data_IF_469724067450
#
_entry.id   IF_469724067450
#
_cell.length_a   1.000
_cell.length_b   1.000
_cell.length_c   1.000
_cell.angle_alpha   90.00
_cell.angle_beta   90.00
_cell.angle_gamma   90.00
#
_symmetry.space_group_name_H-M   'P 1'
#
loop_
_entity.id
_entity.type
_entity.pdbx_description
1 polymer ?
#
# COMPACT_ATOMS: atom_id res chain seq x y z
N UNK A 1 19.53 -5.18 -21.08
CA UNK A 1 17.99 -5.33 -20.72
C UNK A 1 17.31 -5.95 -21.98
N UNK A 2 17.41 -5.25 -23.03
CA UNK A 2 16.64 -5.43 -24.22
C UNK A 2 16.45 -6.51 -25.00
N UNK A 3 17.86 -7.40 -24.88
CA UNK A 3 17.58 -8.58 -25.24
C UNK A 3 16.83 -9.57 -24.68
N UNK A 4 16.09 -8.83 -23.66
CA UNK A 4 15.13 -10.41 -22.57
C UNK A 4 13.64 -9.24 -22.51
N UNK A 5 13.59 -8.59 -22.95
CA UNK A 5 12.14 -7.37 -23.18
C UNK A 5 11.86 -8.71 -24.28
N UNK A 6 10.09 -8.78 -23.50
CA UNK A 6 8.97 -9.48 -23.84
C UNK A 6 9.44 -11.49 -23.80
N UNK A 7 10.80 -11.79 -22.25
CA UNK A 7 10.78 -12.60 -21.99
C UNK A 7 9.89 -13.10 -20.67
N UNK A 8 8.80 -14.08 -20.46
CA UNK A 8 8.37 -14.09 -19.11
C UNK A 8 9.27 -15.12 -18.22
N UNK A 9 9.72 -14.66 -17.61
CA UNK A 9 10.56 -15.13 -16.55
C UNK A 9 9.49 -16.51 -15.41
N UNK A 10 9.69 -17.54 -15.78
CA UNK A 10 8.57 -18.31 -15.06
C UNK A 10 7.64 -19.46 -15.52
N UNK A 11 6.69 -20.03 -15.07
CA UNK A 11 6.24 -21.22 -15.52
C UNK A 11 4.49 -20.90 -15.35
N UNK A 12 4.18 -20.89 -16.49
CA UNK A 12 2.42 -20.39 -16.65
C UNK A 12 1.41 -21.03 -16.34
N UNK A 13 1.98 -22.62 -15.96
CA UNK A 13 0.98 -23.66 -15.61
C UNK A 13 1.15 -23.55 -13.71
N UNK A 14 2.25 -23.11 -13.38
CA UNK A 14 2.40 -23.00 -11.76
C UNK A 14 2.29 -21.44 -11.64
N UNK A 15 2.80 -20.78 -11.98
CA UNK A 15 2.66 -19.20 -10.89
C UNK A 15 0.37 -19.16 -11.54
N UNK A 16 0.30 -18.78 -10.52
CA UNK A 16 -1.33 -18.30 -9.66
C UNK A 16 -0.88 -17.31 -8.80
N UNK A 17 -2.39 -16.93 -9.04
CA UNK A 17 -2.79 -16.44 -7.44
C UNK A 17 -4.39 -16.89 -7.46
N UNK A 18 -4.84 -17.28 -6.29
CA UNK A 18 -6.39 -17.50 -6.03
C UNK A 18 -6.86 -16.92 -4.90
N UNK A 19 -8.16 -16.45 -4.79
CA UNK A 19 -8.74 -15.48 -3.43
C UNK A 19 -9.89 -15.95 -3.40
N UNK A 20 -10.34 -16.31 -2.11
CA UNK A 20 -11.62 -16.81 -1.96
C UNK A 20 -11.82 -15.38 -0.56
N UNK A 21 -12.90 -14.86 -0.67
CA UNK A 21 -13.63 -14.07 -0.07
C UNK A 21 -15.15 -14.27 0.69
N UNK A 22 -15.47 -14.14 1.74
CA UNK A 22 -16.37 -14.07 2.41
C UNK A 22 -16.45 -12.99 3.26
N UNK A 23 -17.60 -11.86 3.48
CA UNK A 23 -17.64 -10.74 4.03
C UNK A 23 -19.33 -10.44 3.90
N UNK A 24 -19.24 -10.21 5.89
CA UNK A 24 -20.16 -9.79 5.80
C UNK A 24 -20.31 -8.46 6.73
N UNK A 25 -21.27 -7.38 6.84
CA UNK A 25 -21.15 -6.34 7.59
C UNK A 25 -22.59 -5.89 7.87
N UNK A 26 -22.82 -5.37 9.31
CA UNK A 26 -23.66 -4.61 9.51
C UNK A 26 -23.52 -3.20 10.46
N UNK A 27 -23.83 -1.99 9.87
CA UNK A 27 -24.15 -0.89 10.25
C UNK A 27 -25.00 -0.58 10.88
N UNK A 28 -25.15 -0.01 11.65
CA UNK A 28 -26.24 1.30 12.46
C UNK A 28 -25.89 2.47 12.69
N UNK A 29 -26.89 3.40 12.23
CA UNK A 29 -26.58 4.61 12.56
C UNK A 29 -27.85 4.90 12.91
N UNK A 30 -27.72 5.69 14.13
CA UNK A 30 -29.14 6.15 14.95
C UNK A 30 -28.46 7.86 15.49
N UNK A 31 -29.68 8.56 15.41
CA UNK A 31 -29.96 9.69 16.29
C UNK A 31 -30.81 10.18 17.71
N UNK A 32 -29.77 9.71 18.32
CA UNK A 32 -30.36 9.73 19.88
C UNK A 32 -30.91 11.33 20.51
N UNK A 33 -30.73 12.50 19.70
CA UNK A 33 -31.16 14.00 19.90
C UNK A 33 -30.16 14.31 18.37
N UNK A 34 -30.94 15.99 18.17
CA UNK A 34 -30.53 16.66 17.31
C UNK A 34 -28.88 16.79 17.45
N UNK A 35 -28.15 16.74 18.61
CA UNK A 35 -26.87 16.64 19.11
C UNK A 35 -25.99 15.33 19.35
N UNK A 36 -27.19 14.07 19.10
CA UNK A 36 -26.32 13.32 19.57
C UNK A 36 -26.28 11.78 18.80
N UNK A 37 -25.48 11.43 18.19
CA UNK A 37 -25.46 10.46 16.59
C UNK A 37 -24.61 9.29 17.05
N UNK A 38 -25.46 8.10 17.14
CA UNK A 38 -24.66 6.53 17.12
C UNK A 38 -24.03 5.49 15.81
N UNK A 39 -23.11 5.76 15.39
CA UNK A 39 -22.64 4.82 14.76
C UNK A 39 -21.70 3.31 14.63
N UNK A 40 -22.19 2.84 14.56
CA UNK A 40 -22.36 0.66 15.48
C UNK A 40 -21.96 0.29 14.33
N UNK A 41 -20.67 -0.39 13.93
CA UNK A 41 -19.87 -1.49 13.09
C UNK A 41 -19.69 -2.57 13.68
N UNK A 42 -20.50 -3.84 12.95
CA UNK A 42 -19.92 -5.09 13.35
C UNK A 42 -19.76 -5.69 11.55
N UNK A 43 -18.18 -6.19 11.53
CA UNK A 43 -18.20 -7.34 10.41
C UNK A 43 -17.44 -8.29 10.52
N UNK A 44 -17.33 -9.27 9.99
CA UNK A 44 -16.70 -10.34 9.25
C UNK A 44 -16.48 -10.52 8.34
N UNK A 45 -14.88 -10.89 8.04
CA UNK A 45 -14.50 -11.71 6.56
C UNK A 45 -13.58 -12.84 7.29
N UNK A 46 -14.14 -13.81 6.42
CA UNK A 46 -13.24 -14.98 6.06
C UNK A 46 -12.45 -14.95 4.46
N UNK A 47 -11.29 -15.21 4.43
CA UNK A 47 -10.67 -15.68 3.19
C UNK A 47 -9.51 -16.50 3.40
N UNK A 48 -9.66 -16.95 2.29
CA UNK A 48 -8.45 -18.28 1.69
C UNK A 48 -7.54 -17.51 0.60
N UNK A 49 -6.22 -17.53 0.79
CA UNK A 49 -5.36 -17.08 -0.25
C UNK A 49 -4.34 -17.61 -0.70
N UNK A 50 -4.08 -18.63 -1.88
CA UNK A 50 -3.15 -19.30 -2.76
C UNK A 50 -2.49 -18.38 -3.47
N UNK A 51 -1.07 -18.37 -2.90
CA UNK A 51 -0.04 -17.29 -4.15
C UNK A 51 0.79 -18.16 -4.89
N UNK A 52 1.02 -18.72 -5.97
CA UNK A 52 2.21 -19.48 -6.22
C UNK A 52 3.02 -19.05 -7.16
N UNK A 53 4.33 -18.99 -7.32
CA UNK A 53 5.09 -18.36 -8.32
C UNK A 53 6.55 -19.06 -8.49
N UNK A 54 7.07 -19.03 -10.06
CA UNK A 54 8.32 -19.24 -10.50
C UNK A 54 9.09 -18.38 -10.54
N UNK A 55 10.35 -17.60 -10.13
CA UNK A 55 10.52 -16.63 -10.79
C UNK A 55 12.02 -16.11 -11.19
N UNK A 56 12.71 -15.37 -11.39
CA UNK A 56 14.01 -15.43 -11.51
C UNK A 56 14.67 -15.09 -10.66
N UNK A 57 15.64 -15.97 -9.69
CA UNK A 57 16.43 -15.57 -8.66
C UNK A 57 17.71 -15.04 -9.09
N UNK A 58 18.34 -15.27 -9.89
CA UNK A 58 19.79 -14.54 -10.28
C UNK A 58 19.28 -14.31 -12.06
N UNK A 59 20.08 -13.65 -12.59
CA UNK A 59 20.85 -13.85 -14.13
C UNK A 59 22.17 -13.60 -14.13
N UNK A 60 23.17 -14.94 -15.04
CA UNK A 60 24.17 -14.38 -15.60
C UNK A 60 24.34 -14.37 -17.07
N UNK A 61 24.66 -12.88 -17.30
CA UNK A 61 25.45 -12.04 -18.45
C UNK A 61 26.22 -13.27 -19.19
N UNK A 62 27.40 -13.52 -18.72
CA UNK A 62 27.98 -14.03 -19.61
C UNK A 62 27.62 -15.24 -20.16
N UNK A 63 26.98 -15.80 -19.38
CA UNK A 63 26.31 -17.16 -20.23
C UNK A 63 25.10 -17.20 -20.46
N UNK A 64 24.23 -15.96 -20.33
CA UNK A 64 22.85 -15.90 -20.85
C UNK A 64 22.09 -17.07 -19.95
N UNK A 65 22.71 -17.25 -18.77
CA UNK A 65 21.84 -18.24 -17.85
C UNK A 65 20.95 -17.46 -16.90
N UNK A 66 19.35 -17.72 -16.64
CA UNK A 66 18.78 -17.04 -16.23
C UNK A 66 18.65 -18.76 -14.75
N UNK A 67 18.53 -18.51 -13.46
CA UNK A 67 18.30 -19.20 -12.40
C UNK A 67 17.16 -19.19 -11.83
N UNK A 68 16.35 -19.98 -11.78
CA UNK A 68 15.02 -19.72 -11.46
C UNK A 68 14.81 -20.22 -9.50
N UNK A 69 13.66 -19.50 -8.66
CA UNK A 69 13.34 -19.97 -7.61
C UNK A 69 12.10 -19.81 -7.76
N UNK A 70 11.61 -20.29 -6.46
CA UNK A 70 10.09 -20.16 -6.27
C UNK A 70 9.19 -20.99 -5.02
N UNK A 71 8.12 -20.44 -4.78
CA UNK A 71 7.67 -20.88 -3.40
C UNK A 71 5.86 -20.75 -3.36
N UNK A 72 5.20 -21.53 -2.37
CA UNK A 72 3.68 -21.09 -2.46
C UNK A 72 3.44 -20.85 -0.95
N UNK A 73 2.48 -19.61 -1.49
CA UNK A 73 2.10 -19.26 0.01
C UNK A 73 0.50 -19.33 0.27
N UNK A 74 0.15 -19.60 1.47
CA UNK A 74 -1.78 -19.74 1.36
C UNK A 74 -1.48 -19.28 2.60
N UNK A 75 -2.87 -18.81 3.07
CA UNK A 75 -2.80 -17.70 3.96
C UNK A 75 -4.82 -17.61 4.15
N UNK A 76 -5.09 -18.64 5.65
CA UNK A 76 -6.36 -18.71 6.21
C UNK A 76 -6.62 -17.85 6.68
N UNK A 77 -7.59 -16.98 6.50
CA UNK A 77 -7.64 -15.56 7.90
C UNK A 77 -8.90 -15.14 8.26
N UNK A 78 -9.42 -15.06 9.27
CA UNK A 78 -10.75 -14.61 10.10
C UNK A 78 -10.58 -13.58 10.66
N UNK A 79 -11.47 -12.41 10.15
CA UNK A 79 -11.24 -11.81 11.39
C UNK A 79 -12.57 -10.76 11.84
N UNK A 80 -13.16 -10.67 12.75
CA UNK A 80 -14.14 -9.87 13.23
C UNK A 80 -14.05 -8.47 13.87
N UNK A 81 -14.28 -7.57 13.41
CA UNK A 81 -14.23 -6.35 13.85
C UNK A 81 -15.74 -5.55 14.56
N UNK A 82 -15.75 -4.77 16.03
CA UNK A 82 -16.58 -4.32 16.64
C UNK A 82 -16.53 -2.89 16.50
N UNK A 83 -16.96 -2.01 15.93
CA UNK A 83 -16.52 -0.44 16.79
C UNK A 83 -17.85 -0.25 16.79
N UNK A 84 -17.69 1.43 18.23
CA UNK A 84 -18.78 2.00 18.47
C UNK A 84 -18.29 3.67 18.08
N UNK A 85 -19.20 4.64 17.71
CA UNK A 85 -18.90 5.60 17.57
C UNK A 85 -19.78 6.41 18.14
N UNK A 86 -19.73 7.29 19.36
CA UNK A 86 -20.95 8.65 19.31
C UNK A 86 -19.83 10.02 19.26
N UNK A 87 -20.92 10.60 18.52
CA UNK A 87 -20.76 11.93 18.22
C UNK A 87 -21.77 13.56 18.85
N UNK A 88 -20.96 13.67 19.55
CA UNK A 88 -21.55 15.14 20.13
C UNK A 88 -21.65 16.11 20.08
N UNK A 89 -22.39 16.69 20.12
CA UNK A 89 -21.94 18.76 19.78
C UNK A 89 -22.40 19.39 20.61
N UNK A 90 -21.99 20.74 21.37
CA UNK A 90 -22.83 21.17 22.08
C UNK A 90 -21.72 22.70 22.14
N UNK A 91 -22.41 23.82 22.87
CA UNK A 91 -21.88 25.00 23.01
C UNK A 91 -20.93 25.19 24.95
N UNK A 92 -20.28 25.74 24.38
CA UNK A 92 -19.72 26.05 26.13
C UNK A 92 -19.15 27.50 25.63
N UNK A 93 -20.12 28.60 26.43
CA UNK A 93 -19.87 29.97 25.86
C UNK A 93 -20.29 30.26 24.40
N UNK A 94 -19.39 30.65 23.78
CA UNK A 94 -19.52 31.11 22.36
C UNK A 94 -18.42 30.23 21.30
N UNK A 95 -17.77 28.88 22.67
CA UNK A 95 -16.98 27.94 21.53
C UNK A 95 -17.96 26.83 21.17
N UNK A 96 -18.02 26.26 19.96
CA UNK A 96 -18.81 24.97 19.46
C UNK A 96 -17.56 23.95 19.73
N UNK A 97 -18.18 22.79 20.29
CA UNK A 97 -17.49 21.11 20.53
C UNK A 97 -18.39 20.33 19.40
N UNK A 98 -17.32 19.59 18.68
CA UNK A 98 -17.82 18.21 18.35
C UNK A 98 -16.97 17.22 18.63
N UNK A 99 -17.52 16.18 19.66
CA UNK A 99 -16.88 15.26 20.43
C UNK A 99 -17.45 14.10 19.47
N UNK A 100 -15.95 13.07 19.61
CA UNK A 100 -16.34 12.08 19.05
C UNK A 100 -15.73 11.07 20.14
N UNK A 101 -16.33 10.32 20.46
CA UNK A 101 -15.65 9.04 21.58
C UNK A 101 -16.10 7.99 20.60
N UNK A 102 -14.64 7.04 20.84
CA UNK A 102 -15.25 5.62 20.18
C UNK A 102 -14.60 4.43 20.58
N UNK A 103 -15.01 3.44 20.53
CA UNK A 103 -14.00 2.18 20.60
C UNK A 103 -13.93 1.56 20.03
N UNK A 104 -13.42 0.54 19.50
CA UNK A 104 -12.80 -0.68 18.65
C UNK A 104 -12.36 -1.85 19.18
N UNK A 105 -13.16 -3.41 18.63
CA UNK A 105 -12.23 -4.44 19.27
C UNK A 105 -12.04 -5.74 17.63
N UNK A 106 -11.06 -5.80 17.73
CA UNK A 106 -10.38 -6.74 16.33
C UNK A 106 -10.08 -7.85 17.02
N UNK A 107 -11.01 -8.98 16.29
CA UNK A 107 -9.65 -10.58 16.57
C UNK A 107 -9.57 -10.85 15.70
N UNK A 108 -8.48 -11.43 14.72
CA UNK A 108 -8.21 -11.84 13.59
C UNK A 108 -7.65 -13.38 14.10
N UNK A 109 -7.69 -13.99 13.64
CA UNK A 109 -6.94 -15.45 13.29
C UNK A 109 -6.55 -15.62 12.26
N UNK A 110 -5.28 -16.70 11.97
CA UNK A 110 -4.59 -16.76 10.49
C UNK A 110 -4.23 -17.97 10.83
N UNK A 111 -3.97 -18.44 9.98
CA UNK A 111 -2.99 -19.96 9.39
C UNK A 111 -2.21 -19.36 7.97
N UNK A 112 -1.05 -19.57 8.28
CA UNK A 112 -0.17 -19.18 7.31
C UNK A 112 1.31 -20.49 6.93
N UNK A 113 1.16 -20.68 5.15
CA UNK A 113 2.18 -22.11 4.95
C UNK A 113 2.61 -21.28 3.93
N UNK A 114 4.24 -21.68 4.06
CA UNK A 114 4.82 -21.52 2.75
C UNK A 114 5.61 -22.78 2.35
N UNK A 115 5.88 -22.95 1.11
CA UNK A 115 6.51 -24.31 0.39
C UNK A 115 7.47 -23.23 -0.58
N UNK A 116 8.59 -23.65 -0.42
CA UNK A 116 9.96 -23.42 -1.06
C UNK A 116 9.51 -24.49 -2.40
N UNK A 117 9.98 -24.22 -3.29
CA UNK A 117 10.68 -24.74 -5.05
C UNK A 117 11.56 -26.56 -4.38
N UNK A 118 11.08 -27.29 -4.84
CA UNK A 118 12.17 -28.59 -5.06
C UNK A 118 12.67 -29.10 -6.39
N UNK A 119 13.99 -28.63 -6.67
CA UNK A 119 14.38 -29.33 -7.99
C UNK A 119 14.61 -30.45 -7.96
N UNK A 120 14.75 -31.70 -6.80
CA UNK A 120 15.16 -32.84 -6.64
C UNK A 120 16.35 -33.43 -7.14
N UNK A 121 17.55 -31.99 -7.03
CA UNK A 121 18.54 -32.61 -7.65
C UNK A 121 19.17 -32.12 -8.80
N UNK A 122 18.28 -31.75 -9.59
CA UNK A 122 18.26 -31.15 -10.85
C UNK A 122 18.48 -29.53 -10.80
N UNK A 123 19.34 -29.55 -11.89
CA UNK A 123 19.64 -27.73 -12.37
C UNK A 123 18.49 -26.85 -12.23
N UNK A 124 17.89 -25.40 -11.66
CA UNK A 124 17.46 -24.79 -11.87
C UNK A 124 17.86 -23.32 -12.41
N UNK A 125 19.20 -23.66 -13.38
CA UNK A 125 19.71 -22.91 -14.39
C UNK A 125 19.10 -23.00 -15.45
N UNK A 126 18.53 -22.06 -16.62
CA UNK A 126 17.94 -22.34 -17.32
C UNK A 126 18.32 -21.43 -18.60
N UNK A 127 18.51 -21.50 -20.10
CA UNK A 127 18.65 -20.34 -20.87
C UNK A 127 17.68 -19.33 -20.52
N UNK A 128 18.56 -17.81 -20.78
CA UNK A 128 17.41 -16.64 -20.71
C UNK A 128 16.72 -16.22 -21.61
N UNK A 129 16.38 -16.73 -22.81
CA UNK A 129 16.00 -16.18 -24.23
C UNK A 129 14.43 -18.07 -23.86
N UNK A 130 14.33 -18.72 -22.89
CA UNK A 130 13.52 -19.86 -22.50
C UNK A 130 14.12 -21.09 -23.67
N UNK A 131 13.14 -22.07 -23.65
CA UNK A 131 12.25 -22.26 -22.73
C UNK A 131 12.32 -22.53 -21.43
N UNK A 132 11.75 -22.12 -20.38
CA UNK A 132 11.66 -22.57 -18.90
C UNK A 132 10.90 -23.61 -18.63
N UNK A 133 10.30 -23.76 -17.98
CA UNK A 133 9.35 -24.69 -17.53
C UNK A 133 8.04 -24.89 -17.61
N UNK A 134 7.69 -25.80 -17.90
CA UNK A 134 5.93 -25.94 -18.40
C UNK A 134 5.20 -27.16 -17.26
N UNK A 135 4.13 -27.40 -16.34
CA UNK A 135 3.53 -27.61 -15.64
C UNK A 135 4.73 -28.30 -14.48
N UNK A 136 5.82 -27.18 -14.46
CA UNK A 136 7.00 -27.77 -12.99
C UNK A 136 8.26 -28.85 -14.83
N UNK A 137 7.88 -28.92 -15.58
CA UNK A 137 9.24 -29.74 -16.44
C UNK A 137 9.80 -28.72 -17.33
N UNK A 138 11.60 -28.90 -17.31
CA UNK A 138 12.03 -28.15 -18.26
C UNK A 138 13.35 -28.47 -18.95
N UNK A 139 14.02 -28.21 -19.56
CA UNK A 139 15.67 -28.74 -20.26
C UNK A 139 16.54 -27.60 -19.82
N UNK A 140 17.44 -28.03 -18.42
CA UNK A 140 18.15 -26.67 -18.39
C UNK A 140 19.09 -26.18 -19.32
N UNK A 141 19.78 -24.91 -18.62
CA UNK A 141 20.93 -24.27 -19.61
C UNK A 141 21.97 -25.24 -20.23
N UNK A 142 22.13 -26.61 -19.94
CA UNK A 142 23.16 -27.67 -19.78
C UNK A 142 22.51 -28.56 -21.39
N UNK A 143 21.14 -29.04 -21.23
CA UNK A 143 20.54 -29.59 -22.13
C UNK A 143 19.69 -30.76 -20.99
N UNK A 144 19.99 -30.87 -20.15
CA UNK A 144 19.59 -31.58 -19.07
C UNK A 144 17.72 -31.59 -18.79
N UNK A 145 17.20 -32.67 -18.51
CA UNK A 145 15.79 -33.01 -17.91
C UNK A 145 16.13 -31.97 -16.34
N UNK A 146 14.76 -31.12 -16.00
CA UNK A 146 15.03 -30.41 -14.87
C UNK A 146 13.24 -30.09 -14.80
N UNK A 147 13.30 -30.70 -13.00
CA UNK A 147 12.12 -30.76 -12.71
C UNK A 147 11.82 -30.09 -11.32
N UNK A 148 10.60 -29.15 -10.97
CA UNK A 148 10.06 -29.12 -9.93
C UNK A 148 8.60 -28.75 -9.17
N UNK A 149 8.78 -28.92 -7.69
CA UNK A 149 7.67 -29.24 -7.18
C UNK A 149 7.87 -28.54 -6.10
N UNK A 150 6.69 -28.10 -5.03
CA UNK A 150 6.84 -27.17 -3.98
C UNK A 150 6.04 -28.14 -2.74
N UNK A 151 7.49 -28.86 -2.58
CA UNK A 151 6.82 -29.58 -1.00
C UNK A 151 8.15 -29.57 0.06
N UNK A 152 8.84 -28.64 0.36
CA UNK A 152 9.73 -28.17 1.14
C UNK A 152 9.04 -27.14 1.93
N UNK A 153 8.95 -27.56 3.54
CA UNK A 153 8.14 -26.61 4.43
C UNK A 153 8.96 -25.88 4.81
N UNK A 154 8.75 -24.51 4.28
CA UNK A 154 9.54 -23.46 5.23
C UNK A 154 9.12 -22.64 6.16
N UNK A 155 7.53 -22.39 6.09
CA UNK A 155 6.91 -22.16 7.17
C UNK A 155 5.37 -22.51 7.43
N UNK A 156 4.96 -22.25 8.83
CA UNK A 156 3.94 -22.85 9.13
C UNK A 156 3.69 -22.35 10.54
N UNK A 157 2.68 -21.21 10.63
CA UNK A 157 2.20 -20.87 11.69
C UNK A 157 0.61 -20.61 11.77
N UNK A 158 0.39 -20.25 12.81
CA UNK A 158 -1.12 -19.88 13.38
C UNK A 158 -0.92 -18.77 13.81
N UNK A 159 -1.74 -17.67 14.02
CA UNK A 159 -1.73 -16.40 14.93
C UNK A 159 -2.85 -16.18 15.32
N UNK A 160 -2.95 -15.81 16.66
CA UNK A 160 -4.17 -15.40 17.31
C UNK A 160 -4.30 -13.66 17.60
N UNK A 161 -4.55 -12.86 17.01
CA UNK A 161 -4.62 -11.25 17.69
C UNK A 161 -5.40 -10.57 17.81
N UNK A 162 -5.27 -9.91 18.91
CA UNK A 162 -6.82 -9.32 19.28
C UNK A 162 -6.35 -7.74 19.59
N UNK A 163 -7.06 -7.27 19.59
CA UNK A 163 -6.98 -5.69 19.74
C UNK A 163 -7.82 -4.79 20.07
N UNK A 164 -8.28 -4.01 21.14
CA UNK A 164 -8.80 -3.21 21.88
C UNK A 164 -8.18 -1.65 21.72
N UNK A 165 -8.96 -0.95 21.08
CA UNK A 165 -8.79 0.75 21.31
C UNK A 165 -9.85 1.42 21.97
N UNK A 166 -9.44 2.25 22.41
CA UNK A 166 -10.28 3.72 23.03
C UNK A 166 -9.62 4.76 22.60
N UNK A 167 -10.45 6.08 22.06
CA UNK A 167 -10.21 7.12 21.50
C UNK A 167 -11.29 8.00 21.57
N UNK A 168 -10.82 9.53 22.05
CA UNK A 168 -11.55 10.94 22.17
C UNK A 168 -10.74 11.84 20.99
N UNK A 169 -11.51 12.43 20.52
CA UNK A 169 -11.35 13.30 19.97
C UNK A 169 -12.37 15.03 19.48
N UNK A 170 -12.15 16.07 19.68
CA UNK A 170 -12.48 17.31 20.11
C UNK A 170 -12.49 18.27 19.01
N UNK A 171 -13.27 18.43 18.07
CA UNK A 171 -13.55 19.38 17.43
C UNK A 171 -13.42 20.61 17.62
N UNK A 172 -12.70 21.61 18.50
CA UNK A 172 -13.16 22.54 18.69
C UNK A 172 -13.29 24.12 18.21
N UNK A 173 -14.33 24.72 17.43
CA UNK A 173 -14.55 25.54 16.78
C UNK A 173 -14.29 26.95 17.85
N UNK A 174 -12.94 27.39 17.83
CA UNK A 174 -12.69 28.58 18.64
C UNK A 174 -13.20 29.85 18.12
N UNK A 175 -13.46 30.33 16.97
CA UNK A 175 -14.16 31.80 16.08
C UNK A 175 -14.92 31.06 14.49
N UNK A 176 -15.34 31.93 14.04
CA UNK A 176 -15.70 31.67 12.77
C UNK A 176 -14.32 31.63 11.58
N UNK A 177 -13.19 31.81 12.47
CA UNK A 177 -11.87 31.58 11.47
C UNK A 177 -11.00 30.72 12.05
N UNK A 178 -10.88 30.22 13.15
CA UNK A 178 -10.04 29.21 13.80
C UNK A 178 -10.82 27.76 14.41
N UNK A 179 -10.29 26.88 14.23
CA UNK A 179 -10.93 25.30 14.21
C UNK A 179 -9.80 24.22 14.96
N UNK A 180 -9.64 24.12 15.99
CA UNK A 180 -8.32 23.23 16.77
C UNK A 180 -8.75 21.90 16.22
N UNK A 181 -8.21 20.75 16.75
CA UNK A 181 -8.78 19.45 16.49
C UNK A 181 -7.74 18.71 17.64
N UNK A 182 -8.19 18.47 18.32
CA UNK A 182 -7.65 17.49 19.45
C UNK A 182 -7.67 15.99 19.93
N UNK A 183 -6.90 15.08 19.93
CA UNK A 183 -7.55 13.78 19.92
C UNK A 183 -6.16 12.85 20.37
N UNK A 184 -6.44 11.67 21.01
CA UNK A 184 -6.01 10.88 21.63
C UNK A 184 -6.33 9.33 21.57
N UNK A 185 -5.53 8.59 21.47
CA UNK A 185 -6.28 7.06 20.77
C UNK A 185 -5.61 5.84 21.61
N UNK A 186 -5.91 5.46 22.61
CA UNK A 186 -5.16 4.00 23.36
C UNK A 186 -5.76 3.15 22.33
N UNK A 187 -4.51 2.25 22.53
CA UNK A 187 -4.44 0.42 22.01
C UNK A 187 -4.02 0.11 22.52
N UNK A 188 -4.59 -1.62 22.59
CA UNK A 188 -3.74 -2.33 23.00
C UNK A 188 -3.75 -3.56 21.98
N UNK A 189 -3.17 -3.98 21.79
CA UNK A 189 -2.40 -5.46 20.72
C UNK A 189 -1.74 -6.18 21.50
N UNK A 190 -2.47 -7.75 21.00
CA UNK A 190 -2.03 -8.86 21.77
C UNK A 190 -1.88 -9.94 20.67
N UNK A 191 -0.67 -10.20 20.53
CA UNK A 191 -0.58 -11.41 19.64
C UNK A 191 0.29 -12.38 19.91
N UNK A 192 -0.58 -13.80 19.85
CA UNK A 192 -0.05 -14.90 19.88
C UNK A 192 0.27 -15.55 18.42
N UNK A 193 1.50 -16.04 18.57
CA UNK A 193 2.05 -17.08 17.50
C UNK A 193 2.74 -17.96 17.55
N UNK A 194 2.04 -19.24 16.72
CA UNK A 194 2.35 -20.89 16.93
C UNK A 194 3.47 -21.18 15.82
N UNK A 195 4.38 -21.39 16.08
CA UNK A 195 5.72 -22.29 14.62
C UNK A 195 4.91 -23.75 14.89
N UNK A 196 4.31 -24.23 13.75
CA UNK A 196 4.20 -25.30 13.37
C UNK A 196 4.54 -26.28 12.89
N UNK A 197 5.95 -25.71 12.06
CA UNK A 197 7.23 -26.55 11.49
C UNK A 197 7.53 -27.46 11.83
N UNK A 198 7.77 -28.94 12.04
CA UNK A 198 8.56 -29.35 12.39
C UNK A 198 10.35 -29.19 12.53
N UNK A 199 10.56 -28.39 11.54
CA UNK A 199 11.55 -28.36 11.49
C UNK A 199 12.63 -26.96 12.24
N UNK A 200 11.54 -25.95 12.90
CA UNK A 200 11.96 -24.33 13.08
C UNK A 200 11.07 -24.76 14.52
N UNK A 201 10.16 -25.68 15.18
CA UNK A 201 9.38 -25.78 15.99
C UNK A 201 10.31 -26.12 17.49
N UNK A 202 10.66 -25.76 18.46
CA UNK A 202 11.34 -25.53 19.39
C UNK A 202 13.09 -25.17 19.27
N UNK A 203 13.28 -25.05 18.14
CA UNK A 203 14.37 -24.48 18.39
C UNK A 203 14.78 -23.05 18.83
N UNK A 204 15.80 -22.40 20.01
CA UNK A 204 15.48 -21.03 19.90
C UNK A 204 15.81 -20.30 18.96
N UNK A 205 16.68 -20.74 18.15
CA UNK A 205 17.35 -19.52 17.07
C UNK A 205 16.36 -19.54 15.97
N UNK A 206 15.16 -20.38 15.92
CA UNK A 206 14.57 -20.92 14.20
C UNK A 206 12.90 -20.58 14.60
N UNK A 207 12.56 -20.85 15.61
CA UNK A 207 10.86 -21.33 16.49
C UNK A 207 10.51 -19.47 16.12
N UNK A 208 9.41 -19.28 15.48
CA UNK A 208 8.79 -18.25 15.34
C UNK A 208 7.86 -18.04 16.48
N UNK A 209 7.69 -19.24 17.12
CA UNK A 209 6.08 -18.81 17.83
C UNK A 209 6.90 -17.87 19.66
N UNK A 210 5.37 -17.44 19.74
CA UNK A 210 6.28 -16.43 20.80
C UNK A 210 4.40 -15.52 21.01
N UNK A 211 4.90 -14.71 21.90
CA UNK A 211 3.34 -13.95 22.66
C UNK A 211 4.35 -12.74 23.12
N UNK A 212 3.22 -11.54 22.30
CA UNK A 212 3.61 -9.77 22.46
C UNK A 212 2.40 -9.00 23.05
N UNK A 213 2.30 -8.29 24.17
CA UNK A 213 1.66 -7.12 23.94
C UNK A 213 1.95 -5.98 24.55
N UNK A 214 1.56 -5.23 23.49
CA UNK A 214 1.78 -3.89 23.16
C UNK A 214 0.68 -2.57 23.60
N UNK A 215 0.91 -1.72 24.68
CA UNK A 215 -0.12 -0.72 25.15
C UNK A 215 0.40 0.92 24.76
N UNK A 216 -0.07 1.32 23.39
CA UNK A 216 0.11 2.42 23.42
C UNK A 216 -1.02 3.81 23.45
N UNK A 217 -0.33 4.95 23.65
CA UNK A 217 -1.00 5.67 23.58
C UNK A 217 -0.67 6.96 22.71
N UNK A 218 -1.54 7.42 21.47
CA UNK A 218 -0.96 7.91 20.71
C UNK A 218 -1.77 9.17 20.55
N UNK A 219 -1.32 10.47 20.35
CA UNK A 219 -1.90 11.89 20.42
C UNK A 219 -1.86 12.01 18.94
N UNK A 220 -3.37 13.35 19.00
CA UNK A 220 -3.10 14.09 17.17
C UNK A 220 -3.58 15.28 17.96
N UNK A 221 -2.83 16.80 17.33
CA UNK A 221 -3.27 18.21 17.53
C UNK A 221 -3.60 18.57 15.71
N UNK A 222 -4.72 19.26 15.20
CA UNK A 222 -4.47 20.36 14.94
C UNK A 222 -4.86 21.60 14.20
N UNK A 223 -4.67 22.32 13.88
CA UNK A 223 -4.99 24.04 13.83
C UNK A 223 -5.57 24.27 12.32
N UNK A 224 -7.20 24.86 12.52
CA UNK A 224 -7.37 24.93 10.61
C UNK A 224 -7.71 26.41 11.16
N UNK A 225 -7.18 27.44 10.02
CA UNK A 225 -7.26 28.96 10.44
C UNK A 225 -7.61 28.73 8.74
N UNK A 226 -9.09 29.92 8.79
CA UNK A 226 -9.92 30.44 7.84
C UNK A 226 -10.11 32.05 7.82
N UNK A 227 -8.56 32.89 6.71
CA UNK A 227 -8.43 33.76 6.90
C UNK A 227 -9.90 34.15 5.77
N UNK A 228 -10.66 33.63 5.09
CA UNK A 228 -11.81 33.95 4.05
C UNK A 228 -12.18 32.51 3.79
N UNK A 229 -13.46 32.49 3.12
CA UNK A 229 -14.51 31.47 3.39
C UNK A 229 -13.65 30.40 2.04
N UNK A 230 -12.79 30.27 1.32
CA UNK A 230 -12.51 30.04 -0.22
C UNK A 230 -10.95 29.69 0.55
N UNK A 231 -10.23 30.45 1.06
CA UNK A 231 -9.31 29.92 2.26
C UNK A 231 -8.55 29.08 3.38
N UNK A 232 -8.18 27.90 3.52
CA UNK A 232 -8.14 27.02 4.64
C UNK A 232 -6.65 27.33 4.70
N UNK A 233 -6.08 27.80 5.82
CA UNK A 233 -4.61 27.01 6.48
C UNK A 233 -4.55 25.90 6.90
N UNK A 234 -3.69 25.12 7.63
CA UNK A 234 -3.78 23.86 8.60
C UNK A 234 -2.22 23.71 9.07
N UNK A 235 -2.12 23.24 9.99
CA UNK A 235 -1.01 22.27 10.55
C UNK A 235 -1.46 21.43 11.43
N UNK A 236 -0.90 20.28 11.39
CA UNK A 236 -1.36 19.06 12.16
C UNK A 236 0.15 18.09 12.48
N UNK A 237 -0.24 17.59 13.70
CA UNK A 237 0.61 16.64 14.34
C UNK A 237 -0.03 14.99 14.72
N UNK A 238 0.36 13.96 14.39
CA UNK A 238 -0.24 13.03 14.75
C UNK A 238 1.11 12.01 15.03
N UNK A 239 0.94 10.90 15.67
CA UNK A 239 1.59 9.99 16.31
C UNK A 239 0.81 8.62 15.99
N UNK A 240 1.27 7.75 15.36
CA UNK A 240 0.82 6.23 15.20
C UNK A 240 1.98 5.30 15.30
N UNK A 241 1.55 4.06 15.82
CA UNK A 241 2.84 3.13 15.95
C UNK A 241 2.49 1.97 15.07
N UNK A 242 3.38 0.60 14.84
CA UNK A 242 3.53 -0.57 13.97
C UNK A 242 4.23 -1.59 15.45
N UNK A 243 3.32 -2.70 15.83
CA UNK A 243 3.90 -3.54 16.95
C UNK A 243 4.94 -4.58 15.84
N UNK A 244 5.97 -5.03 16.76
CA UNK A 244 6.92 -5.48 16.78
C UNK A 244 6.12 -7.15 16.21
N UNK A 245 5.54 -7.72 14.67
CA UNK A 245 5.31 -9.02 14.52
C UNK A 245 5.69 -9.86 13.49
N UNK A 246 6.85 -9.38 12.79
CA UNK A 246 7.35 -9.64 11.29
C UNK A 246 6.28 -9.19 10.54
N UNK A 247 6.61 -9.46 9.32
CA UNK A 247 5.72 -9.03 7.99
C UNK A 247 4.43 -10.49 8.03
N UNK A 248 3.22 -9.54 8.11
CA UNK A 248 2.10 -10.23 8.11
C UNK A 248 1.54 -11.00 9.14
N UNK A 249 2.18 -10.50 10.46
CA UNK A 249 1.95 -11.28 11.46
C UNK A 249 2.87 -12.56 11.63
N UNK A 250 3.54 -13.20 11.16
CA UNK A 250 3.69 -14.28 10.72
C UNK A 250 5.08 -14.94 11.86
N UNK A 251 5.64 -14.02 12.91
CA UNK A 251 6.96 -14.10 13.38
C UNK A 251 7.13 -13.07 14.13
N UNK A 252 7.37 -13.70 15.56
CA UNK A 252 8.36 -12.57 16.61
C UNK A 252 9.56 -13.01 17.15
N UNK A 253 10.19 -14.15 16.18
CA UNK A 253 11.68 -14.49 15.92
C UNK A 253 12.44 -13.09 16.11
N UNK A 254 13.99 -12.82 17.04
CA UNK A 254 14.41 -12.04 16.80
C UNK A 254 13.60 -10.77 17.03
N UNK A 255 12.64 -10.19 17.31
CA UNK A 255 12.11 -8.99 17.89
C UNK A 255 11.30 -9.17 19.30
N UNK A 256 11.78 -10.17 20.02
CA UNK A 256 10.84 -10.73 20.64
C UNK A 256 10.89 -9.33 21.86
N UNK A 257 9.95 -8.80 22.38
CA UNK A 257 10.18 -7.96 23.63
C UNK A 257 10.88 -6.18 22.84
N UNK A 258 11.28 -5.95 21.65
CA UNK A 258 11.54 -4.75 21.30
C UNK A 258 9.88 -3.95 21.52
N UNK A 259 10.01 -2.91 21.73
CA UNK A 259 9.00 -1.82 21.75
C UNK A 259 8.54 -1.41 20.34
N UNK A 260 6.90 -1.03 20.41
CA UNK A 260 6.84 -1.01 18.83
C UNK A 260 7.49 0.48 17.88
N UNK A 261 7.65 -0.11 16.63
CA UNK A 261 7.93 1.21 15.75
C UNK A 261 6.70 2.81 16.02
N UNK A 262 7.25 3.45 16.17
CA UNK A 262 6.93 4.50 16.03
C UNK A 262 7.02 5.67 15.05
N UNK A 263 6.05 6.56 14.60
CA UNK A 263 5.60 7.10 13.39
C UNK A 263 5.15 8.41 13.89
N UNK A 264 5.68 9.67 13.70
CA UNK A 264 5.70 10.97 13.90
C UNK A 264 5.50 11.72 12.71
N UNK A 265 4.04 11.73 12.13
CA UNK A 265 3.71 13.27 11.15
C UNK A 265 3.74 14.52 11.65
N UNK A 266 4.10 15.60 11.16
CA UNK A 266 3.83 16.84 10.89
C UNK A 266 3.91 17.70 9.76
N UNK A 267 2.52 17.96 9.68
CA UNK A 267 2.11 18.22 7.61
C UNK A 267 1.43 19.81 8.54
N UNK A 268 1.75 20.42 7.38
CA UNK A 268 0.83 22.13 7.03
C UNK A 268 0.83 22.22 5.62
N UNK A 269 -0.41 22.84 5.33
CA UNK A 269 -0.47 23.43 4.34
C UNK A 269 -1.87 24.47 3.45
N UNK A 270 -1.89 24.43 2.42
CA UNK A 270 -3.28 25.95 2.06
C UNK A 270 -4.18 24.61 1.45
N UNK A 271 -5.35 25.29 1.32
CA UNK A 271 -6.32 24.57 0.62
C UNK A 271 -6.98 25.98 0.32
N UNK A 272 -7.28 26.15 -1.20
CA UNK A 272 -7.44 27.43 -1.57
C UNK A 272 -8.35 27.10 -3.03
N UNK A 273 -9.49 27.64 -2.68
CA UNK A 273 -10.56 27.56 -3.79
C UNK A 273 -10.62 28.76 -4.42
N UNK A 274 -9.98 28.44 -5.65
CA UNK A 274 -10.09 29.67 -6.85
C UNK A 274 -11.26 30.22 -7.28
N UNK A 275 -11.94 29.59 -7.24
CA UNK A 275 -13.45 29.69 -7.50
C UNK A 275 -14.21 28.59 -7.34
N UNK A 276 -15.63 28.61 -7.29
CA UNK A 276 -16.32 27.64 -7.08
C UNK A 276 -16.53 26.04 -7.60
N UNK A 277 -15.26 25.99 -8.86
CA UNK A 277 -15.13 25.25 -9.42
C UNK A 277 -13.56 24.53 -9.77
N UNK A 278 -12.81 25.33 -9.11
CA UNK A 278 -10.92 24.88 -8.86
C UNK A 278 -10.91 25.27 -7.35
N UNK A 279 -10.31 24.03 -7.00
CA UNK A 279 -9.07 24.11 -5.72
C UNK A 279 -7.87 23.93 -6.26
N UNK A 280 -6.55 24.53 -5.68
CA UNK A 280 -5.57 24.58 -5.35
C UNK A 280 -5.21 23.86 -3.60
N UNK A 281 -4.83 22.74 -3.35
CA UNK A 281 -4.26 22.18 -2.24
C UNK A 281 -2.86 22.02 -2.75
N UNK A 282 -1.72 22.90 -1.53
CA UNK A 282 -0.62 22.47 -1.25
C UNK A 282 -0.10 22.32 0.64
N UNK A 283 0.73 20.90 0.44
CA UNK A 283 1.14 20.71 1.37
C UNK A 283 2.76 20.62 1.81
N UNK A 284 3.35 20.77 3.02
CA UNK A 284 4.36 19.86 3.20
C UNK A 284 4.32 19.42 4.09
N UNK A 285 4.83 17.87 4.44
CA UNK A 285 5.27 17.28 5.77
C UNK A 285 6.42 16.79 5.81
N UNK A 286 6.94 16.12 7.56
CA UNK A 286 7.96 15.42 7.72
C UNK A 286 7.21 13.89 8.51
N UNK A 287 7.74 13.14 8.09
CA UNK A 287 7.15 11.72 9.07
C UNK A 287 8.51 11.19 9.57
N UNK A 288 8.54 11.00 10.42
CA UNK A 288 9.76 10.17 10.97
C UNK A 288 9.32 9.06 11.81
N UNK A 289 9.87 8.13 11.48
CA UNK A 289 10.28 6.77 12.22
C UNK A 289 11.11 6.16 13.12
N UNK A 290 10.57 5.81 14.37
CA UNK A 290 11.51 5.25 14.94
C UNK A 290 11.48 3.42 15.37
N UNK A 291 13.13 3.36 15.17
CA UNK A 291 13.24 1.55 14.70
C UNK A 291 14.09 0.94 15.83
N UNK A 292 13.31 0.08 16.35
CA UNK A 292 13.75 -0.61 17.55
C UNK A 292 14.45 -2.07 16.99
N UNK A 293 15.74 -2.06 16.71
CA UNK A 293 16.36 -3.17 16.15
C UNK A 293 17.27 -3.80 16.93
N UNK A 294 17.55 -5.15 16.75
CA UNK A 294 18.25 -6.27 17.71
C UNK A 294 19.40 -6.54 16.48
N UNK A 295 20.91 -5.75 16.70
CA UNK A 295 21.67 -5.95 16.04
C UNK A 295 22.87 -6.35 16.72
N UNK A 296 23.50 -7.64 16.35
CA UNK A 296 24.44 -8.02 17.76
C UNK A 296 24.29 -8.32 18.78
N UNK A 297 22.59 -8.65 19.11
CA UNK A 297 22.23 -8.78 20.45
C UNK A 297 22.08 -7.70 21.17
N UNK A 298 22.68 -6.54 20.71
CA UNK A 298 22.68 -5.42 20.51
C UNK A 298 21.02 -4.25 20.71
N UNK A 299 20.13 -3.79 21.61
CA UNK A 299 19.27 -3.19 20.60
C UNK A 299 19.75 -1.60 20.89
N UNK A 300 19.33 -1.37 19.23
CA UNK A 300 19.62 -0.42 18.43
C UNK A 300 18.75 0.62 18.79
N UNK A 301 18.49 1.92 19.03
CA UNK A 301 17.21 2.92 18.33
C UNK A 301 17.92 3.29 17.13
N UNK A 302 17.30 3.48 15.87
CA UNK A 302 17.27 3.86 14.98
C UNK A 302 16.20 4.58 14.35
N UNK A 303 16.72 5.82 13.41
CA UNK A 303 15.80 6.43 13.23
C UNK A 303 15.60 6.94 11.31
N UNK A 304 14.00 6.60 10.66
CA UNK A 304 14.08 6.72 9.36
C UNK A 304 13.24 7.85 8.73
N UNK A 305 13.95 8.91 8.11
CA UNK A 305 12.89 10.21 7.58
C UNK A 305 12.44 10.26 6.17
N UNK A 306 11.02 10.82 5.66
CA UNK A 306 10.78 10.89 4.71
C UNK A 306 10.26 12.73 5.12
N UNK A 307 10.57 13.35 4.28
CA UNK A 307 10.19 14.85 4.10
C UNK A 307 9.50 15.25 2.45
N UNK A 308 8.59 15.63 2.61
CA UNK A 308 7.89 16.37 1.29
C UNK A 308 7.26 17.37 1.09
N UNK A 309 6.66 17.51 -0.09
CA UNK A 309 6.08 18.84 -1.01
C UNK A 309 4.88 18.03 -2.02
N UNK A 310 3.69 18.47 -1.59
CA UNK A 310 3.02 18.50 -2.48
C UNK A 310 1.72 19.57 -2.80
N UNK A 311 1.28 19.24 -4.21
CA UNK A 311 0.55 20.05 -4.73
C UNK A 311 -0.60 19.73 -5.70
N UNK A 312 -2.04 19.59 -5.44
CA UNK A 312 -2.87 19.55 -6.54
C UNK A 312 -4.03 20.22 -6.21
N UNK A 313 -4.13 20.38 -7.92
CA UNK A 313 -5.24 21.29 -8.54
C UNK A 313 -6.20 20.51 -9.00
N UNK A 314 -7.23 20.49 -9.07
CA UNK A 314 -8.55 20.20 -9.42
C UNK A 314 -9.47 21.40 -10.33
N UNK A 315 -9.49 21.62 -11.18
CA UNK A 315 -10.75 22.53 -11.80
C UNK A 315 -11.61 22.26 -13.05
N UNK A 316 -12.26 23.22 -13.18
CA UNK A 316 -12.68 23.54 -14.51
C UNK A 316 -12.45 24.48 -15.23
N UNK A 317 -11.80 24.51 -16.34
CA UNK A 317 -11.38 26.00 -16.50
C UNK A 317 -12.31 26.71 -17.65
N UNK A 318 -13.29 25.97 -18.36
CA UNK A 318 -14.51 26.27 -18.78
C UNK A 318 -15.22 25.59 -18.74
N UNK A 319 -16.25 25.66 -19.51
CA UNK A 319 -17.78 24.56 -19.39
C UNK A 319 -17.21 23.61 -20.12
N UNK A 320 -16.38 23.19 -21.00
CA UNK A 320 -15.84 21.85 -21.37
C UNK A 320 -14.69 21.44 -21.54
N UNK A 321 -14.02 22.36 -20.33
CA UNK A 321 -12.36 21.83 -20.03
C UNK A 321 -12.46 22.28 -18.82
N UNK A 322 -11.74 20.30 -17.94
CA UNK A 322 -11.13 19.90 -16.71
C UNK A 322 -9.83 19.59 -16.46
N UNK A 323 -9.39 19.92 -15.98
CA UNK A 323 -7.90 19.41 -15.53
C UNK A 323 -7.96 19.13 -14.35
N UNK A 324 -6.96 18.01 -14.15
CA UNK A 324 -6.85 17.36 -12.47
C UNK A 324 -5.29 17.15 -12.96
N UNK A 325 -4.46 17.86 -11.84
CA UNK A 325 -3.18 17.66 -11.57
C UNK A 325 -2.53 17.02 -10.70
N UNK A 326 -1.84 16.54 -9.99
CA UNK A 326 -0.57 16.25 -9.16
C UNK A 326 0.76 16.42 -9.08
N UNK A 327 1.32 16.91 -8.27
CA UNK A 327 2.89 17.43 -7.91
C UNK A 327 3.02 16.53 -6.62
N UNK A 328 4.19 15.36 -5.99
CA UNK A 328 4.77 15.00 -5.47
C UNK A 328 6.36 15.47 -5.58
N UNK A 329 7.02 15.89 -4.74
CA UNK A 329 8.38 15.71 -4.41
C UNK A 329 8.77 15.18 -2.84
N UNK A 330 9.67 13.98 -2.76
CA UNK A 330 10.10 13.07 -1.87
C UNK A 330 11.84 13.44 -1.18
N UNK A 331 11.61 13.47 -0.33
CA UNK A 331 13.27 13.31 0.38
C UNK A 331 13.37 12.47 1.23
N UNK A 332 14.57 11.60 1.67
CA UNK A 332 14.36 10.56 2.73
C UNK A 332 15.15 9.53 3.01
N UNK A 333 15.64 9.73 3.93
CA UNK A 333 16.88 8.48 4.80
C UNK A 333 16.43 7.58 5.13
N UNK A 334 16.71 6.45 5.31
CA UNK A 334 16.77 5.23 6.27
C UNK A 334 17.73 5.45 7.34
N UNK A 335 17.25 4.54 8.35
CA UNK A 335 18.32 4.10 9.47
C UNK A 335 19.45 4.33 9.18
N UNK A 336 19.67 3.73 8.11
CA UNK A 336 21.00 3.16 7.33
C UNK A 336 21.87 4.64 6.40
N UNK A 337 21.09 5.82 6.21
CA UNK A 337 21.92 7.04 5.38
C UNK A 337 21.09 6.75 4.25
N UNK A 338 20.63 5.47 3.90
CA UNK A 338 20.80 5.51 2.43
C UNK A 338 19.49 5.74 2.09
N UNK A 339 19.29 5.97 0.84
CA UNK A 339 17.18 6.36 0.68
C UNK A 339 16.46 5.20 0.53
N UNK A 340 15.19 5.53 0.94
CA UNK A 340 14.50 4.80 0.37
C UNK A 340 14.06 4.14 -0.28
N UNK A 341 14.28 2.69 -0.43
CA UNK A 341 14.02 1.83 -1.59
C UNK A 341 12.08 2.35 -2.29
N UNK A 342 11.76 2.04 -3.85
CA UNK A 342 11.27 1.93 -4.02
C UNK A 342 10.24 3.82 -4.51
N UNK A 343 11.02 4.78 -3.39
CA UNK A 343 10.38 6.40 -3.55
C UNK A 343 11.29 6.83 -4.29
N UNK A 344 10.76 7.26 -5.63
CA UNK A 344 10.91 8.39 -6.36
C UNK A 344 11.17 9.63 -5.89
N UNK A 345 12.05 10.80 -6.57
CA UNK A 345 12.51 12.17 -5.57
C UNK A 345 11.20 12.79 -6.29
N UNK A 346 10.51 12.75 -7.32
CA UNK A 346 9.35 13.19 -7.69
C UNK A 346 8.34 12.70 -8.31
N UNK A 347 7.06 13.01 -9.01
CA UNK A 347 6.49 12.80 -9.54
C UNK A 347 4.80 13.59 -10.06
N UNK A 348 4.60 13.65 -11.01
CA UNK A 348 3.72 14.37 -11.59
C UNK A 348 2.34 13.55 -12.62
N UNK A 349 1.27 14.13 -12.21
CA UNK A 349 0.23 13.34 -13.26
C UNK A 349 -0.57 14.89 -13.69
N UNK A 350 -0.76 14.57 -14.78
CA UNK A 350 -2.42 15.36 -15.37
C UNK A 350 -3.20 14.89 -16.13
N UNK A 351 -4.10 14.83 -15.90
CA UNK A 351 -5.40 14.53 -16.77
C UNK A 351 -6.15 15.96 -17.50
N UNK A 352 -6.44 15.92 -18.53
CA UNK A 352 -7.23 16.83 -19.30
C UNK A 352 -8.39 16.11 -19.85
N UNK A 353 -9.69 16.36 -19.25
CA UNK A 353 -11.30 16.43 -20.45
C UNK A 353 -11.61 17.38 -20.85
N UNK A 354 -11.73 17.06 -22.47
CA UNK A 354 -12.54 18.47 -22.81
C UNK A 354 -13.44 17.79 -23.28
N UNK A 355 -14.94 18.27 -23.08
CA UNK A 355 -16.03 17.82 -23.78
C UNK A 355 -16.62 18.72 -25.08
N UNK A 356 -16.00 18.15 -26.30
CA UNK A 356 -15.80 18.59 -27.48
C UNK A 356 -17.27 18.56 -28.37
N UNK A 357 -18.27 18.13 -27.82
CA UNK A 357 -19.66 18.22 -28.14
C UNK A 357 -20.63 17.32 -26.77
N UNK A 358 -22.12 17.76 -27.28
CA UNK A 358 -22.70 16.93 -26.16
C UNK A 358 -22.90 15.58 -26.14
N UNK A 359 -22.25 14.93 -26.86
CA UNK A 359 -22.12 13.33 -27.07
C UNK A 359 -20.68 13.07 -26.70
N UNK A 360 -19.66 13.73 -27.15
CA UNK A 360 -18.19 13.43 -27.17
C UNK A 360 -17.35 14.35 -26.31
N UNK A 361 -16.88 13.68 -25.29
CA UNK A 361 -16.09 13.64 -24.76
C UNK A 361 -14.39 13.21 -25.04
N UNK A 362 -13.13 14.17 -24.97
CA UNK A 362 -12.16 13.59 -24.76
C UNK A 362 -11.55 13.72 -23.74
N UNK A 363 -9.94 12.66 -23.28
CA UNK A 363 -8.96 12.78 -22.33
C UNK A 363 -7.91 12.73 -23.10
N UNK A 364 -6.81 13.46 -22.22
CA UNK A 364 -5.21 13.30 -22.40
C UNK A 364 -4.71 13.56 -21.24
N UNK A 365 -3.93 12.68 -20.38
CA UNK A 365 -2.83 12.57 -19.53
C UNK A 365 -1.43 12.29 -20.05
N UNK A 366 -1.10 12.70 -18.72
CA UNK A 366 0.56 12.28 -18.81
C UNK A 366 0.84 11.84 -17.38
N UNK A 367 1.69 11.23 -17.07
CA UNK A 367 2.11 10.31 -15.63
C UNK A 367 3.77 10.37 -15.49
N UNK A 368 4.54 11.55 -15.35
CA UNK A 368 5.88 11.31 -15.23
C UNK A 368 6.36 11.14 -13.69
N UNK A 369 7.28 9.93 -13.56
CA UNK A 369 7.93 9.10 -12.36
C UNK A 369 8.97 9.63 -12.45
N UNK A 370 10.19 10.47 -11.36
CA UNK A 370 11.48 10.16 -11.10
C UNK A 370 11.84 8.75 -10.84
N UNK A 371 13.26 9.21 -10.85
CA UNK A 371 14.29 7.98 -10.86
C UNK A 371 13.75 7.74 -8.99
N UNK A 372 13.90 6.45 -9.04
CA UNK A 372 13.95 5.58 -7.83
C UNK A 372 15.08 4.40 -7.31
N UNK A 373 15.31 3.80 -6.03
CA UNK A 373 16.12 2.92 -5.74
C UNK A 373 15.25 1.41 -6.04
N UNK A 374 15.97 0.53 -6.38
CA UNK A 374 15.11 -0.79 -6.10
C UNK A 374 15.11 -0.92 -4.51
N UNK A 375 13.77 -1.75 -4.29
CA UNK A 375 13.08 -2.36 -2.82
C UNK A 375 14.34 -2.79 -1.67
N UNK A 376 15.46 -3.61 -2.58
CA UNK A 376 16.78 -3.84 -1.92
C UNK A 376 17.31 -2.91 -1.87
N UNK A 377 17.40 -1.21 -2.17
CA UNK A 377 18.45 -0.71 -1.95
C UNK A 377 19.35 -0.16 -2.67
N UNK A 378 20.30 1.03 -2.65
CA UNK A 378 20.85 1.74 -3.60
C UNK A 378 22.01 0.79 -4.28
N UNK A 379 22.19 -0.44 -3.51
CA UNK A 379 23.19 -1.62 -4.21
C UNK A 379 22.69 -2.23 -5.47
N UNK A 380 21.51 -2.38 -5.43
CA UNK A 380 20.99 -2.86 -6.78
C UNK A 380 20.42 -1.72 -7.88
N UNK A 381 21.32 -0.62 -7.71
CA UNK A 381 21.40 0.36 -9.27
C UNK A 381 19.72 1.06 -8.80
N UNK A 382 19.58 1.73 -10.21
CA UNK A 382 18.86 2.51 -10.43
C UNK A 382 17.37 2.66 -11.43
N UNK A 383 16.46 2.73 -11.10
CA UNK A 383 15.11 2.06 -11.65
C UNK A 383 15.04 3.86 -12.42
N UNK A 384 14.98 3.40 -13.79
CA UNK A 384 14.83 4.91 -14.48
C UNK A 384 13.80 5.69 -14.27
N UNK A 385 13.96 7.29 -14.52
CA UNK A 385 12.97 8.25 -14.75
C UNK A 385 12.00 7.96 -15.99
N UNK A 386 10.63 8.04 -16.10
CA UNK A 386 9.81 7.32 -17.75
C UNK A 386 8.61 8.93 -17.66
N UNK A 387 8.29 9.07 -19.04
CA UNK A 387 7.16 9.42 -19.24
C UNK A 387 6.20 8.46 -19.35
N UNK A 388 4.66 8.48 -19.22
CA UNK A 388 3.79 7.67 -19.55
C UNK A 388 2.64 8.67 -20.39
N UNK A 389 2.19 8.93 -21.64
CA UNK A 389 1.38 9.57 -22.11
C UNK A 389 0.11 8.57 -22.41
N UNK A 390 -1.36 8.86 -21.62
CA UNK A 390 -2.67 8.29 -21.54
C UNK A 390 -3.38 9.01 -22.69
N UNK A 391 -4.73 7.87 -23.25
CA UNK A 391 -5.55 8.85 -23.84
C UNK A 391 -7.07 7.96 -24.05
N UNK A 392 -8.28 9.16 -23.94
CA UNK A 392 -9.47 8.28 -23.83
C UNK A 392 -10.64 8.95 -24.82
N UNK A 393 -11.63 8.81 -24.99
CA UNK A 393 -12.72 9.27 -25.51
C UNK A 393 -14.14 8.93 -25.41
N UNK A 394 -14.60 9.62 -24.67
CA UNK A 394 -16.39 9.16 -24.56
C UNK A 394 -17.44 9.74 -25.23
N UNK A 395 -18.22 8.45 -25.55
CA UNK A 395 -19.48 8.84 -26.41
C UNK A 395 -20.93 8.14 -25.86
N UNK A 396 -21.37 9.63 -25.89
CA UNK A 396 -22.86 9.02 -25.14
C UNK A 396 -23.81 8.43 -26.56
N UNK A 397 -24.11 7.24 -26.55
CA UNK A 397 -25.13 6.65 -27.37
C UNK A 397 -26.48 6.91 -27.45
N UNK A 398 -26.87 6.94 -26.20
CA UNK A 398 -27.91 7.64 -25.48
C UNK A 398 -28.33 8.11 -24.50
N UNK A 399 -29.16 8.47 -23.95
CA UNK A 399 -29.04 9.17 -22.11
C UNK A 399 -28.51 7.94 -21.33
N UNK A 400 -28.83 6.76 -21.52
CA UNK A 400 -28.80 5.72 -20.04
C UNK A 400 -27.07 5.02 -20.95
N UNK A 401 -26.84 5.32 -22.07
CA UNK A 401 -25.73 4.64 -22.82
C UNK A 401 -24.42 5.08 -23.13
N UNK A 402 -23.53 5.15 -23.19
CA UNK A 402 -21.84 5.57 -23.12
C UNK A 402 -21.30 4.58 -22.88
N UNK A 403 -20.30 4.60 -24.37
CA UNK A 403 -18.98 4.03 -24.95
C UNK A 403 -18.07 4.63 -24.11
N UNK A 404 -16.75 4.09 -23.78
CA UNK A 404 -15.35 4.35 -23.63
C UNK A 404 -14.24 3.87 -24.30
N UNK A 405 -13.56 4.79 -24.90
CA UNK A 405 -12.13 3.86 -24.83
C UNK A 405 -10.91 4.55 -24.57
N UNK A 406 -10.42 3.33 -24.03
CA UNK A 406 -8.81 4.27 -23.12
C UNK A 406 -7.93 3.65 -23.82
N UNK A 407 -6.74 4.44 -24.07
CA UNK A 407 -5.62 4.23 -24.29
C UNK A 407 -4.63 4.28 -23.46
N UNK A 408 -3.84 3.32 -22.96
CA UNK A 408 -2.95 3.40 -22.06
C UNK A 408 -1.72 3.31 -22.59
N UNK A 409 -0.51 4.27 -22.70
CA UNK A 409 1.02 4.10 -22.89
C UNK A 409 0.71 4.88 -24.43
N UNK A 410 0.16 5.55 -25.12
CA UNK A 410 -0.15 6.41 -26.27
C UNK A 410 1.16 6.39 -27.09
N UNK A 411 2.59 6.34 -26.43
CA UNK A 411 3.46 6.68 -27.28
C UNK A 411 4.65 5.49 -27.54
N UNK A 412 3.82 4.17 -26.58
CA UNK A 412 4.46 3.14 -26.32
C UNK A 412 6.14 3.05 -25.66
N UNK A 413 6.00 3.96 -25.12
CA UNK A 413 7.43 3.88 -24.25
C UNK A 413 7.60 3.13 -23.41
N UNK A 414 8.67 2.56 -23.26
CA UNK A 414 9.37 1.21 -22.64
C UNK A 414 9.44 1.54 -21.16
N UNK A 415 8.90 1.20 -20.12
CA UNK A 415 8.83 1.49 -18.51
C UNK A 415 9.09 0.89 -17.43
N UNK A 416 10.00 1.36 -16.18
CA UNK A 416 9.92 0.25 -15.20
C UNK A 416 9.46 0.71 -13.81
N UNK A 417 8.11 0.86 -13.48
CA UNK A 417 7.64 1.59 -12.38
C UNK A 417 8.12 1.14 -11.22
N UNK A 418 8.47 -0.11 -10.96
CA UNK A 418 9.47 -0.85 -9.69
C UNK A 418 10.13 -1.81 -10.42
N UNK A 419 11.19 -2.08 -9.06
CA UNK A 419 12.33 -2.60 -9.19
C UNK A 419 12.22 -3.42 -7.52
N UNK A 420 12.23 -4.51 -7.49
CA UNK A 420 12.22 -5.73 -6.45
C UNK A 420 13.65 -5.17 -5.90
N UNK A 421 14.91 -6.04 -7.06
CA UNK A 421 16.49 -6.00 -6.65
C UNK A 421 17.08 -5.56 -7.89
N UNK A 422 17.93 -5.75 -8.71
CA UNK A 422 18.93 -6.21 -9.73
C UNK A 422 18.75 -6.93 -10.89
N UNK A 423 17.66 -8.05 -10.76
CA UNK A 423 17.29 -8.79 -11.46
C UNK A 423 15.41 -8.89 -11.62
N UNK A 424 14.63 -8.28 -10.92
CA UNK A 424 13.51 -8.43 -10.38
C UNK A 424 12.81 -7.09 -10.63
N UNK A 425 12.02 -6.89 -11.82
CA UNK A 425 11.48 -5.44 -12.00
C UNK A 425 10.49 -5.82 -12.98
N UNK A 426 9.43 -5.02 -12.64
CA UNK A 426 8.28 -4.84 -13.30
C UNK A 426 8.65 -4.29 -14.60
N UNK A 427 7.74 -4.61 -15.91
CA UNK A 427 7.65 -4.03 -16.80
C UNK A 427 6.21 -3.41 -17.31
N UNK A 428 6.52 -2.03 -17.47
CA UNK A 428 5.43 -1.27 -17.82
C UNK A 428 4.18 -2.05 -18.72
N UNK A 429 3.01 -2.18 -18.86
CA UNK A 429 2.59 -1.97 -19.93
C UNK A 429 2.67 -1.25 -20.97
N UNK A 430 3.27 -2.07 -22.40
CA UNK A 430 2.83 -1.63 -23.45
C UNK A 430 1.63 -0.56 -24.63
N UNK A 431 1.81 0.20 -24.93
CA UNK A 431 0.83 0.47 -26.10
C UNK A 431 -0.20 -0.59 -25.91
N UNK A 432 -1.66 -0.11 -25.34
CA UNK A 432 -2.78 -1.26 -25.02
C UNK A 432 -4.16 -0.12 -25.09
N UNK A 433 -5.22 -0.60 -25.35
CA UNK A 433 -6.57 -0.10 -25.28
C UNK A 433 -7.48 -1.22 -25.13
N UNK A 434 -7.98 -0.24 -23.82
CA UNK A 434 -9.72 -1.16 -23.25
C UNK A 434 -10.88 -0.48 -23.72
N UNK A 435 -11.50 -1.21 -24.18
CA UNK A 435 -13.29 -0.20 -24.29
C UNK A 435 -14.25 -0.98 -23.64
N UNK A 436 -14.90 -0.16 -23.19
CA UNK A 436 -16.19 -0.58 -22.87
C UNK A 436 -17.31 0.11 -22.83
N UNK A 437 -18.36 -0.39 -22.16
CA UNK A 437 -20.00 0.25 -22.62
C UNK A 437 -20.25 -0.01 -21.27
N UNK A 438 -20.63 1.42 -20.57
CA UNK A 438 -21.88 1.79 -19.47
C UNK A 438 -22.98 1.69 -19.52
N UNK A 439 -23.84 1.10 -18.73
CA UNK A 439 -25.30 1.61 -19.21
C UNK A 439 -25.81 1.90 -17.32
N UNK A 440 -26.65 2.94 -17.55
CA UNK A 440 -27.84 2.86 -16.36
C UNK A 440 -29.02 2.41 -16.94
N UNK A 441 -29.93 1.63 -15.83
CA UNK A 441 -30.89 0.95 -16.27
C UNK A 441 -32.38 1.67 -14.96
#
# INVERSE_FOLDING_TARGET
>A
MDALNGVVFGDEDLNKSEFELLSFRALLQHSFSDTLKGIFTASYTDYDKLYQNIYASGYNETNNVATLDGYVDTTERQNFVLSGNLVAEFEAGDIKHTILFGSEYIDSQSANDRFTDNWNGDSRDFNANGPFTTNGQGIDSLGNPSSVVFDILNDDTTTDLTVFSLYAQDEIKLSDQLTAVLGVRFDSFDIEITDNNPATKNNPLTDNSGSQKDEEITPRAGLIYKPSENISLYASYSQTFVPQSGGQFASLSGDRGLDPDEFTNLEAGIKWDLSDDQSLTLATFEIEQDLLQRINNVIENREAEIQGFEAQYLGRISEQWTVSAGYTYLTGETAGGDRPGELPKSSFSIWNSYQVSEKLGLGLGAIYQGESTPKGGAGFGTVESFVRVDAAAYYQLSENLRLQVNIENLLDEEYYPHAYDDHQFTVGAPLNATVSIKGTF
#
